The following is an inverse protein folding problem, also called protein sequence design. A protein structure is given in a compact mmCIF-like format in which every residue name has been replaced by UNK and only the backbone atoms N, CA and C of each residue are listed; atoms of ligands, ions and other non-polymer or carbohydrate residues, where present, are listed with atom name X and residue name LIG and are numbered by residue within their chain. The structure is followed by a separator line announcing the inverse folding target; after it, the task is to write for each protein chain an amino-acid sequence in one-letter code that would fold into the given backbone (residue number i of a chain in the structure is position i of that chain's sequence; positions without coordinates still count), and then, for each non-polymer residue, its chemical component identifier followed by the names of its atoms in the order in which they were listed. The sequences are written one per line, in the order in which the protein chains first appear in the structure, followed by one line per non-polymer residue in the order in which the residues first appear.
data_IF_436680221044
#
_entry.id   IF_436680221044
#
_cell.length_a   1.000
_cell.length_b   1.000
_cell.length_c   1.000
_cell.angle_alpha   90.00
_cell.angle_beta   90.00
_cell.angle_gamma   90.00
#
_symmetry.space_group_name_H-M   'P 1'
#
loop_
_entity.id
_entity.type
_entity.pdbx_description
1 polymer ?
#
# COMPACT_ATOMS: atom_id res chain seq x y z
N UNK A 1 -16.71 -22.08 -6.30
CA UNK A 1 -15.81 -21.33 -5.98
C UNK A 1 -15.12 -21.84 -4.63
N UNK A 2 -13.69 -22.12 -4.89
CA UNK A 2 -12.66 -22.03 -3.67
C UNK A 2 -12.70 -20.98 -2.70
N UNK A 3 -11.97 -21.05 -1.76
CA UNK A 3 -11.88 -19.67 -1.17
C UNK A 3 -10.00 -20.16 -1.24
N UNK A 4 -9.94 -18.13 -1.44
CA UNK A 4 -8.49 -18.48 -1.95
C UNK A 4 -7.72 -17.81 -0.39
N UNK A 5 -6.53 -18.11 0.00
CA UNK A 5 -5.71 -17.85 1.38
C UNK A 5 -5.25 -16.42 1.00
N UNK A 6 -5.00 -15.27 1.15
CA UNK A 6 -4.63 -14.07 0.67
C UNK A 6 -2.79 -13.83 2.04
N UNK A 7 -1.94 -13.97 1.02
CA UNK A 7 -0.54 -13.84 2.32
C UNK A 7 -0.47 -12.62 2.19
N UNK A 8 0.08 -11.68 3.12
CA UNK A 8 0.24 -10.08 2.91
C UNK A 8 1.69 -10.25 2.94
N UNK A 9 2.46 -9.31 2.36
CA UNK A 9 3.49 -8.37 1.99
C UNK A 9 4.24 -7.71 2.75
N UNK A 10 3.05 -6.86 3.30
CA UNK A 10 3.27 -5.88 4.50
C UNK A 10 1.98 -5.96 4.93
N UNK A 11 2.81 -4.36 5.94
CA UNK A 11 1.17 -3.62 6.60
C UNK A 11 1.73 -2.21 7.05
N UNK A 12 0.55 -1.56 6.80
CA UNK A 12 0.32 -0.16 7.18
C UNK A 12 0.60 -0.28 8.89
N UNK A 13 1.83 0.62 9.10
CA UNK A 13 2.42 0.98 10.23
C UNK A 13 1.71 2.15 11.33
N UNK A 14 1.82 3.03 9.91
CA UNK A 14 1.39 4.26 10.45
C UNK A 14 0.75 5.04 9.26
N UNK A 15 -0.28 6.05 9.52
CA UNK A 15 -0.84 7.11 8.66
C UNK A 15 -0.77 8.68 9.04
N UNK A 16 -0.24 9.56 8.37
CA UNK A 16 -0.35 10.92 9.14
C UNK A 16 -0.60 11.59 8.44
N UNK A 17 -2.01 12.28 8.69
CA UNK A 17 -3.03 13.11 7.93
C UNK A 17 -2.24 14.38 8.01
N UNK A 18 -2.70 14.68 6.25
CA UNK A 18 -2.81 16.40 6.39
C UNK A 18 -3.66 17.22 6.71
N UNK A 19 -3.54 17.70 7.64
CA UNK A 19 -4.12 18.96 8.40
C UNK A 19 -5.67 18.90 7.21
N UNK A 20 -5.45 19.48 6.00
CA UNK A 20 -6.27 20.50 5.65
C UNK A 20 -7.03 19.49 4.44
N UNK A 21 -6.67 18.05 4.40
CA UNK A 21 -6.99 17.47 2.84
C UNK A 21 -6.10 16.05 3.26
N UNK A 22 -6.85 15.02 4.40
CA UNK A 22 -6.52 14.27 5.23
C UNK A 22 -6.45 13.17 4.21
N UNK A 23 -7.62 12.81 3.67
CA UNK A 23 -8.05 12.17 2.47
C UNK A 23 -7.11 11.70 1.40
N UNK A 24 -7.07 12.71 0.80
CA UNK A 24 -6.19 12.76 -0.55
C UNK A 24 -4.47 12.88 -0.22
N UNK A 25 -4.45 13.43 0.67
CA UNK A 25 -2.49 14.03 0.69
C UNK A 25 -1.83 13.32 2.06
N UNK A 26 -2.44 12.50 2.52
CA UNK A 26 -1.57 11.37 3.83
C UNK A 26 -0.77 11.13 3.49
N UNK A 27 0.16 10.66 4.44
CA UNK A 27 1.64 9.94 4.06
C UNK A 27 1.06 8.67 4.70
N UNK A 28 1.89 7.67 4.33
CA UNK A 28 1.42 6.11 4.53
C UNK A 28 2.50 5.30 4.82
N UNK A 29 2.93 4.77 5.86
CA UNK A 29 4.27 4.40 5.96
C UNK A 29 4.05 2.86 5.96
N UNK A 30 4.49 2.04 4.50
CA UNK A 30 4.14 0.56 4.86
C UNK A 30 5.47 -0.43 5.13
N UNK A 31 5.19 -1.21 6.20
CA UNK A 31 6.41 -1.88 6.81
C UNK A 31 6.35 -3.29 5.96
N UNK A 32 7.26 -4.06 5.08
CA UNK A 32 7.38 -5.27 4.20
C UNK A 32 7.68 -6.15 5.52
N UNK A 33 7.14 -7.43 4.90
CA UNK A 33 7.13 -8.74 5.83
C UNK A 33 8.51 -9.21 5.36
N UNK A 34 9.61 -9.99 6.18
CA UNK A 34 10.91 -10.66 5.72
C UNK A 34 10.92 -11.35 5.17
N UNK A 35 9.73 -12.02 5.09
CA UNK A 35 9.23 -13.24 3.54
C UNK A 35 9.73 -12.38 2.44
N UNK A 36 9.23 -11.34 2.42
CA UNK A 36 9.27 -10.24 0.98
C UNK A 36 10.69 -9.50 0.93
N UNK A 37 11.42 -9.03 1.93
CA UNK A 37 11.95 -8.28 1.94
C UNK A 37 13.39 -9.33 1.36
N UNK A 38 13.76 -10.51 1.51
CA UNK A 38 14.22 -11.54 1.07
C UNK A 38 14.43 -11.18 -0.28
N UNK A 39 14.10 -11.27 -1.62
CA UNK A 39 13.57 -10.85 -2.40
C UNK A 39 13.64 -9.56 -3.42
N UNK A 40 12.60 -8.52 -2.80
CA UNK A 40 12.36 -7.58 -2.57
C UNK A 40 14.16 -6.58 -3.12
N UNK A 41 14.07 -6.10 -3.96
CA UNK A 41 15.43 -4.93 -4.49
C UNK A 41 14.15 -3.67 -4.81
N UNK A 42 14.38 -2.81 -4.07
CA UNK A 42 13.71 -1.40 -4.10
C UNK A 42 14.01 -0.87 -5.74
N UNK A 43 12.89 -0.99 -6.72
CA UNK A 43 13.56 0.15 -8.19
C UNK A 43 13.62 1.36 -7.84
N UNK A 44 15.03 1.81 -8.43
CA UNK A 44 15.61 3.18 -8.52
C UNK A 44 14.99 3.91 -8.95
N UNK A 45 13.87 3.88 -9.78
CA UNK A 45 12.86 4.85 -10.54
C UNK A 45 11.66 4.36 -10.15
N UNK A 46 11.15 4.55 -9.61
CA UNK A 46 9.76 4.28 -8.94
C UNK A 46 9.27 5.68 -8.27
N UNK A 47 8.35 6.38 -9.13
CA UNK A 47 7.63 7.42 -8.85
C UNK A 47 6.36 7.89 -7.72
N UNK A 48 5.65 6.75 -8.75
CA UNK A 48 4.52 6.50 -7.98
C UNK A 48 4.12 4.79 -7.89
N UNK A 49 3.28 4.38 -6.86
CA UNK A 49 3.23 2.68 -6.55
C UNK A 49 1.19 2.80 -6.82
N UNK A 50 0.52 1.68 -7.28
CA UNK A 50 -0.40 1.12 -7.00
C UNK A 50 -0.49 -0.18 -5.53
N UNK A 51 -1.40 0.63 -4.49
CA UNK A 51 -1.13 -0.35 -3.50
C UNK A 51 -2.50 -1.01 -3.03
N UNK A 52 -2.81 -2.36 -3.33
CA UNK A 52 -3.51 -3.84 -3.14
C UNK A 52 -3.49 -4.11 -1.75
N UNK A 53 -4.47 -3.36 -1.26
CA UNK A 53 -4.89 -4.09 0.35
C UNK A 53 -5.81 -4.22 0.63
N UNK A 54 -6.31 -5.20 2.28
CA UNK A 54 -7.10 -5.19 2.80
C UNK A 54 -7.28 -4.44 4.32
N UNK A 55 -8.54 -3.38 4.35
CA UNK A 55 -8.95 -2.94 5.03
C UNK A 55 -9.43 -3.94 6.32
N UNK A 56 -8.74 -3.81 7.36
CA UNK A 56 -8.46 -4.65 8.18
C UNK A 56 -9.60 -4.41 9.63
N UNK A 57 -10.13 -2.91 9.35
CA UNK A 57 -10.69 -2.10 10.44
C UNK A 57 -12.40 -2.42 10.21
N UNK A 58 -12.93 -2.59 9.19
CA UNK A 58 -14.14 -2.76 9.00
C UNK A 58 -14.43 -4.53 9.51
N UNK A 59 -15.44 -4.69 10.47
CA UNK A 59 -16.21 -6.04 11.10
C UNK A 59 -16.89 -6.28 9.80
N UNK A 60 -16.63 -6.71 8.19
CA UNK A 60 -17.42 -7.01 7.77
C UNK A 60 -16.93 -8.03 7.21
N UNK A 61 -18.05 -9.30 7.21
CA UNK A 61 -17.71 -10.76 6.96
C UNK A 61 -16.93 -10.86 5.66
N UNK A 62 -16.90 -9.95 4.95
CA UNK A 62 -16.45 -9.68 3.00
C UNK A 62 -14.90 -8.84 3.72
N UNK A 63 -13.63 -9.05 3.77
CA UNK A 63 -13.10 -8.23 3.42
C UNK A 63 -13.00 -7.42 2.56
N UNK A 64 -13.09 -5.90 2.47
CA UNK A 64 -12.96 -5.23 1.45
C UNK A 64 -11.28 -4.66 0.84
N UNK A 65 -11.33 -5.44 -0.13
CA UNK A 65 -9.81 -4.99 -1.21
C UNK A 65 -10.02 -3.79 -1.89
N UNK A 66 -9.02 -2.80 -1.10
CA UNK A 66 -8.78 -1.68 -1.88
C UNK A 66 -7.72 -1.44 -2.77
N UNK A 67 -7.48 -0.63 -3.11
CA UNK A 67 -6.71 -0.41 -4.54
C UNK A 67 -6.58 1.24 -4.47
N UNK A 68 -5.50 1.96 -4.11
CA UNK A 68 -4.56 3.34 -4.32
C UNK A 68 -3.64 3.46 -4.54
N UNK A 69 -3.47 4.96 -5.32
CA UNK A 69 -2.08 4.97 -6.32
C UNK A 69 -1.37 5.98 -5.35
N UNK A 70 -0.21 6.07 -4.55
CA UNK A 70 0.67 6.56 -4.24
C UNK A 70 1.93 7.45 -4.71
N UNK A 71 2.55 8.61 -4.22
CA UNK A 71 3.55 9.15 -4.72
C UNK A 71 4.53 8.59 -3.76
N UNK A 72 6.03 7.81 -4.08
CA UNK A 72 7.29 7.23 -3.18
C UNK A 72 7.73 8.17 -3.15
N UNK A 73 7.68 8.88 -1.61
CA UNK A 73 8.61 9.83 -0.70
C UNK A 73 10.26 9.16 -0.59
N UNK A 74 9.60 8.00 0.17
CA UNK A 74 10.88 7.14 0.45
C UNK A 74 10.86 5.88 0.27
N UNK A 75 12.05 5.29 0.19
CA UNK A 75 11.56 3.49 0.70
C UNK A 75 13.19 2.89 0.55
N UNK A 76 12.68 2.18 1.48
CA UNK A 76 14.23 1.00 1.64
C UNK A 76 14.04 -0.63 1.55
N UNK A 77 15.14 -1.63 1.98
CA UNK A 77 14.13 -3.05 1.71
C UNK A 77 13.35 -3.48 2.13
N UNK A 78 12.81 -2.49 3.57
CA UNK A 78 12.16 -2.81 4.75
C UNK A 78 10.81 -2.06 4.38
N UNK A 79 10.76 -0.69 3.85
CA UNK A 79 9.50 0.27 4.41
C UNK A 79 9.71 0.78 3.04
N UNK A 80 8.34 1.52 2.72
CA UNK A 80 7.74 2.26 1.64
C UNK A 80 6.92 3.76 2.34
N UNK A 81 7.96 4.50 1.93
CA UNK A 81 6.75 6.03 2.63
C UNK A 81 6.08 6.06 1.36
N UNK A 82 5.10 6.52 1.61
CA UNK A 82 3.64 6.85 0.26
C UNK A 82 3.30 8.15 0.46
N UNK A 83 2.57 9.33 -0.23
CA UNK A 83 1.86 10.36 -0.23
C UNK A 83 0.80 10.15 -1.04
N UNK A 84 -0.44 10.10 -0.98
CA UNK A 84 -1.26 10.13 -1.91
C UNK A 84 -2.93 10.30 -0.84
N UNK A 85 -3.62 8.87 -1.34
CA UNK A 85 -5.15 8.59 -0.36
C UNK A 85 -4.82 7.77 1.18
N UNK A 86 -5.74 8.21 1.47
CA UNK A 86 -5.59 7.65 3.25
C UNK A 86 -5.83 5.74 3.40
N UNK A 87 -4.35 5.21 3.48
CA UNK A 87 -4.90 4.12 4.01
C UNK A 87 -5.28 3.78 5.32
N UNK A 88 -5.69 2.81 5.60
CA UNK A 88 -5.87 2.69 6.97
C UNK A 88 -5.38 2.03 7.78
N UNK A 89 -4.28 2.28 8.80
CA UNK A 89 -3.31 1.78 9.84
C UNK A 89 -3.79 0.08 10.01
N UNK A 90 -3.05 -0.26 10.27
CA UNK A 90 -3.09 -2.07 10.31
C UNK A 90 -3.71 -2.21 9.09
N UNK A 91 -4.19 -2.37 8.00
CA UNK A 91 -4.37 -2.76 6.44
C UNK A 91 -3.25 -3.58 5.94
N UNK A 92 -3.61 -4.41 5.59
CA UNK A 92 -2.76 -5.49 4.88
C UNK A 92 -2.64 -5.61 3.84
N UNK A 93 -1.14 -5.00 3.43
CA UNK A 93 -1.18 -4.99 2.17
C UNK A 93 -0.80 -6.68 1.48
N UNK A 94 -1.06 -6.71 0.52
CA UNK A 94 -1.37 -7.49 -1.11
C UNK A 94 -0.40 -7.50 -1.80
N UNK A 95 -0.53 -6.43 -2.78
CA UNK A 95 0.16 -6.34 -3.61
C UNK A 95 1.29 -4.84 -3.68
N UNK A 96 2.33 -4.56 -4.79
CA UNK A 96 2.64 -3.32 -4.54
C UNK A 96 3.08 -3.57 -6.35
N UNK A 97 2.14 -2.64 -7.32
CA UNK A 97 2.61 -2.25 -8.69
C UNK A 97 3.21 -0.70 -9.38
N UNK A 98 4.24 -0.85 -9.97
CA UNK A 98 4.46 0.19 -10.46
C UNK A 98 3.63 1.05 -11.26
N UNK A 99 3.30 2.42 -10.91
CA UNK A 99 2.32 3.43 -11.62
C UNK A 99 2.97 3.24 -12.75
N UNK A 100 2.23 3.14 -13.96
CA UNK A 100 2.83 2.96 -15.70
C UNK A 100 1.72 3.89 -16.38
N UNK A 101 1.79 5.20 -16.56
CA UNK A 101 0.35 5.99 -16.52
C UNK A 101 -0.41 5.41 -17.81
N UNK A 102 0.46 5.03 -19.38
CA UNK A 102 0.27 4.50 -20.30
C UNK A 102 -0.85 3.23 -19.77
N UNK A 103 -0.74 2.74 -18.76
CA UNK A 103 -1.61 1.51 -18.76
C UNK A 103 -2.89 1.31 -17.42
N UNK A 104 -2.48 2.64 -16.62
CA UNK A 104 -3.13 3.13 -15.25
C UNK A 104 -4.60 4.27 -15.12
N UNK A 105 -3.69 5.10 -16.59
CA UNK A 105 -4.86 6.10 -16.48
C UNK A 105 -6.29 5.63 -17.57
N UNK A 106 -7.62 5.57 -17.53
CA UNK A 106 -8.61 5.18 -18.01
C UNK A 106 -8.94 6.22 -18.62
#
# INVERSE_FOLDING_TARGET
MQAINLCPIGIVKETIEAGHDAERNSETIIELTSQFTQSWIPPKQLSHLNVVYVDTSQSSPTPGIGITTGCVLERDQHSIRLRGEMIPRQARILHLQPFVAPYDVF
#
